data_IF_838116546153
#
_entry.id   IF_838116546153
#
_cell.length_a   1.000
_cell.length_b   1.000
_cell.length_c   1.000
_cell.angle_alpha   90.00
_cell.angle_beta   90.00
_cell.angle_gamma   90.00
#
_symmetry.space_group_name_H-M   'P 1'
#
loop_
_entity.id
_entity.type
_entity.pdbx_description
1 polymer ?
#
# COMPACT_ATOMS: atom_id res chain seq x y z
N UNK A 1 16.52 -2.73 -13.04
CA UNK A 1 15.28 -2.94 -13.82
C UNK A 1 14.45 -1.73 -13.42
N UNK A 2 14.92 -1.16 -14.72
CA UNK A 2 14.40 0.23 -15.45
C UNK A 2 13.54 -0.46 -16.76
N UNK A 3 12.02 0.45 -16.82
CA UNK A 3 11.19 0.62 -18.32
C UNK A 3 12.30 0.89 -19.12
N UNK A 4 11.63 0.72 -20.11
CA UNK A 4 11.63 1.28 -21.66
C UNK A 4 12.17 2.90 -21.78
N UNK A 5 12.01 3.17 -21.05
CA UNK A 5 12.31 4.85 -21.11
C UNK A 5 13.03 5.19 -19.85
N UNK A 6 13.81 3.72 -19.14
CA UNK A 6 14.88 4.50 -18.15
C UNK A 6 14.14 4.61 -16.85
N UNK A 7 13.26 5.20 -16.21
CA UNK A 7 11.99 5.18 -15.47
C UNK A 7 12.05 3.83 -14.45
N UNK A 8 11.98 3.82 -12.64
CA UNK A 8 11.78 2.61 -12.06
C UNK A 8 10.79 2.08 -12.47
N UNK A 9 9.96 1.23 -12.42
CA UNK A 9 8.57 -0.01 -12.53
C UNK A 9 7.88 0.49 -11.46
N UNK A 10 6.58 0.84 -11.66
CA UNK A 10 5.64 0.89 -10.33
C UNK A 10 5.36 -0.48 -10.10
N UNK A 11 5.20 -1.13 -9.00
CA UNK A 11 4.66 -2.31 -8.38
C UNK A 11 3.42 -1.88 -7.76
N UNK A 12 2.04 -2.98 -8.36
CA UNK A 12 1.08 -2.96 -7.98
C UNK A 12 0.50 -4.35 -6.98
N UNK A 13 0.29 -4.11 -5.97
CA UNK A 13 -0.18 -5.07 -5.36
C UNK A 13 -1.78 -5.19 -5.09
N UNK A 14 -2.72 -6.00 -5.41
CA UNK A 14 -4.36 -6.02 -4.86
C UNK A 14 -4.52 -6.77 -3.85
N UNK A 15 -4.73 -6.09 -2.49
CA UNK A 15 -5.17 -7.15 -1.29
C UNK A 15 -4.01 -8.48 -0.97
N UNK A 16 -3.02 -8.89 -1.60
CA UNK A 16 -2.26 -9.34 -1.20
C UNK A 16 -2.12 -10.10 0.10
N UNK A 17 -1.82 -9.10 0.84
CA UNK A 17 -1.71 -9.20 2.45
C UNK A 17 -2.32 -9.73 3.72
N UNK A 18 -3.80 -9.99 2.78
CA UNK A 18 -5.17 -10.92 3.71
C UNK A 18 -4.79 -12.09 3.54
N UNK A 19 -3.99 -12.73 1.91
CA UNK A 19 -3.43 -14.21 2.18
C UNK A 19 -2.25 -14.53 2.96
N UNK A 20 -1.40 -13.27 3.42
CA UNK A 20 -0.12 -13.46 3.71
C UNK A 20 -0.22 -14.12 5.15
N UNK A 21 0.77 -14.94 5.32
CA UNK A 21 0.77 -15.33 7.18
C UNK A 21 2.00 -14.64 7.56
N UNK A 22 2.26 -13.80 8.83
CA UNK A 22 2.93 -12.88 9.41
C UNK A 22 4.28 -12.64 8.54
N UNK A 23 4.99 -13.78 8.60
CA UNK A 23 6.43 -13.86 7.90
C UNK A 23 6.61 -13.67 6.76
N UNK A 24 5.26 -14.06 5.98
CA UNK A 24 5.50 -13.51 4.65
C UNK A 24 5.44 -12.09 4.43
N UNK A 25 4.52 -11.93 5.11
CA UNK A 25 4.18 -10.27 5.31
C UNK A 25 5.30 -9.41 5.55
N UNK A 26 5.63 -9.91 6.31
CA UNK A 26 7.01 -9.13 7.19
C UNK A 26 8.29 -9.00 5.98
N UNK A 27 8.65 -10.55 5.03
CA UNK A 27 9.25 -10.01 4.38
C UNK A 27 9.09 -9.26 3.01
N UNK A 28 7.74 -9.17 2.77
CA UNK A 28 7.04 -9.06 1.55
C UNK A 28 7.58 -7.52 1.63
N UNK A 29 7.30 -6.72 2.97
CA UNK A 29 7.68 -5.60 3.09
C UNK A 29 8.70 -4.85 3.28
N UNK A 30 9.90 -5.77 3.69
CA UNK A 30 11.24 -5.42 3.62
C UNK A 30 11.48 -4.95 2.12
N UNK A 31 11.05 -5.76 1.19
CA UNK A 31 11.03 -5.53 -0.18
C UNK A 31 10.44 -4.71 -0.47
N UNK A 32 9.67 -4.44 -0.47
CA UNK A 32 8.80 -2.96 -0.73
C UNK A 32 9.54 -1.77 -0.13
N UNK A 33 9.71 -1.52 0.78
CA UNK A 33 10.59 -0.62 1.03
C UNK A 33 11.87 0.34 0.49
N UNK A 34 12.15 -1.40 -0.14
CA UNK A 34 13.72 -0.86 -1.06
C UNK A 34 13.17 -0.34 -2.84
N UNK A 35 11.76 -0.64 -3.00
CA UNK A 35 11.45 -0.47 -4.28
C UNK A 35 11.14 1.42 -4.41
N UNK A 36 10.97 2.18 -5.17
CA UNK A 36 11.23 3.22 -5.58
C UNK A 36 9.44 3.93 -5.28
N UNK A 37 8.93 3.10 -5.92
CA UNK A 37 7.31 3.16 -6.17
C UNK A 37 6.67 2.05 -6.18
N UNK A 38 5.40 2.34 -5.14
CA UNK A 38 4.43 0.72 -5.37
C UNK A 38 2.89 1.47 -4.68
N UNK A 39 2.13 0.86 -4.92
CA UNK A 39 0.52 1.06 -5.19
C UNK A 39 -0.19 -0.21 -4.19
N UNK A 40 -1.00 -0.14 -3.05
CA UNK A 40 -1.34 -1.04 -2.58
C UNK A 40 -2.67 -1.34 -2.52
N UNK A 41 -3.38 -1.98 -2.90
CA UNK A 41 -5.13 -1.83 -1.98
C UNK A 41 -5.58 -3.30 -1.05
N UNK A 42 -5.69 -2.82 -0.15
CA UNK A 42 -6.31 -3.61 1.15
C UNK A 42 -7.65 -2.80 1.29
N UNK A 43 -8.33 -3.69 1.64
CA UNK A 43 -10.43 -4.08 1.91
C UNK A 43 -9.83 -3.37 3.67
N UNK A 44 -8.69 -3.61 4.25
CA UNK A 44 -8.52 -3.52 6.00
C UNK A 44 -6.97 -2.54 6.24
N UNK A 45 -6.51 -1.85 6.83
CA UNK A 45 -5.12 -1.76 7.35
C UNK A 45 -4.62 -2.47 8.34
N UNK A 46 -5.44 -3.11 8.93
CA UNK A 46 -5.04 -4.13 9.66
C UNK A 46 -4.71 -5.48 9.22
N UNK A 47 -4.58 -5.73 7.51
CA UNK A 47 -3.85 -6.84 7.07
C UNK A 47 -2.51 -5.82 6.75
N UNK A 48 -2.33 -4.55 6.63
CA UNK A 48 -0.87 -4.11 6.82
C UNK A 48 -0.10 -4.53 7.64
N UNK A 49 0.94 -4.56 7.48
CA UNK A 49 2.28 -4.65 8.58
C UNK A 49 2.22 -3.05 8.71
N UNK A 50 2.68 -2.95 10.39
CA UNK A 50 2.85 -1.47 11.15
C UNK A 50 4.04 -1.06 10.53
N UNK A 51 5.41 -2.01 10.23
CA UNK A 51 6.20 -0.58 9.01
C UNK A 51 5.67 -0.46 7.87
N UNK A 52 4.95 -1.00 7.24
CA UNK A 52 4.51 -0.48 5.85
C UNK A 52 3.26 0.29 5.67
N UNK A 53 2.59 0.91 7.05
CA UNK A 53 1.84 1.64 7.22
C UNK A 53 2.50 2.92 7.44
N UNK A 54 3.77 3.17 8.83
CA UNK A 54 4.62 4.09 9.13
C UNK A 54 5.31 4.40 7.78
N UNK A 55 5.33 4.35 6.32
CA UNK A 55 6.30 4.47 5.53
C UNK A 55 4.94 5.07 4.20
N UNK A 56 3.87 4.67 4.30
CA UNK A 56 3.16 4.89 3.32
C UNK A 56 2.08 6.11 3.57
N UNK A 57 1.58 6.36 2.50
CA UNK A 57 0.38 7.30 2.37
C UNK A 57 -0.91 6.63 2.23
N UNK A 58 -1.98 6.57 3.42
CA UNK A 58 -2.57 6.36 3.34
C UNK A 58 -4.16 7.14 2.31
N UNK A 59 -5.06 6.04 1.73
CA UNK A 59 -5.86 6.63 0.69
C UNK A 59 -7.02 6.17 1.13
N UNK A 60 -8.11 6.56 1.33
CA UNK A 60 -9.79 5.30 1.45
C UNK A 60 -10.34 5.74 0.34
N UNK A 61 -10.79 5.10 -0.45
CA UNK A 61 -11.94 4.38 -1.53
C UNK A 61 -12.94 5.14 -0.40
N UNK A 62 -14.00 6.04 -1.13
CA UNK A 62 -15.28 6.17 -0.21
C UNK A 62 -16.78 5.25 -1.44
N UNK A 63 -17.30 5.35 -0.89
CA UNK A 63 -18.33 5.13 -2.43
C UNK A 63 -19.35 6.25 -1.91
N UNK A 64 -19.74 7.06 -2.75
CA UNK A 64 -20.57 8.50 -3.04
C UNK A 64 -22.02 8.24 -3.82
N UNK A 65 -22.56 9.60 -3.83
CA UNK A 65 -23.68 9.59 -4.86
C UNK A 65 -23.41 9.62 -6.35
N UNK A 66 -22.06 9.59 -6.76
CA UNK A 66 -20.93 9.52 -8.09
C UNK A 66 -20.62 9.10 -8.16
N UNK A 67 -20.49 7.36 -7.70
CA UNK A 67 -19.28 6.50 -7.62
C UNK A 67 -18.26 6.61 -6.32
N UNK A 68 -17.23 5.70 -6.66
CA UNK A 68 -16.08 5.58 -5.93
C UNK A 68 -15.17 6.46 -5.77
N UNK A 69 -15.22 7.61 -5.01
CA UNK A 69 -13.82 8.75 -4.39
C UNK A 69 -12.97 8.48 -3.64
N UNK A 70 -11.55 9.08 -4.07
CA UNK A 70 -10.02 8.43 -2.97
C UNK A 70 -10.51 9.82 -2.00
N UNK A 71 -10.25 9.57 -0.78
CA UNK A 71 -10.47 10.34 -0.13
C UNK A 71 -8.86 10.49 0.85
N UNK A 72 -7.93 11.38 1.42
CA UNK A 72 -6.74 11.58 2.42
C UNK A 72 -7.28 10.53 3.46
N UNK A 73 -6.46 9.29 3.78
CA UNK A 73 -7.20 8.95 5.19
C UNK A 73 -6.26 10.13 6.46
N UNK A 74 -7.01 10.56 6.79
CA UNK A 74 -6.34 11.13 8.33
C UNK A 74 -5.20 10.96 8.97
N UNK A 75 -4.11 10.38 8.37
CA UNK A 75 -3.18 9.94 9.54
C UNK A 75 -2.66 10.86 10.61
N UNK A 76 -3.52 11.30 11.02
CA UNK A 76 -3.58 12.37 12.21
C UNK A 76 -3.67 11.62 13.37
N UNK A 77 -3.06 10.37 13.82
CA UNK A 77 -2.90 9.72 15.22
C UNK A 77 -2.34 8.68 15.54
N UNK A 78 -1.39 9.39 15.55
CA UNK A 78 0.26 8.64 16.99
C UNK A 78 1.43 9.34 16.90
N UNK A 79 1.38 10.64 17.64
CA UNK A 79 2.22 11.18 18.15
C UNK A 79 2.55 11.44 19.29
#
# INVERSE_FOLDING_TARGET
>A
MTALDGRPPVLLLDDVFSELDPDRRSHLVRRIAALPQAFITTTTLDDLDPELRAIATAWEVRLGDGGAGLVAADVRASR
#
